data_IF_442392907479
#
_entry.id   IF_442392907479
#
_cell.length_a   1.000
_cell.length_b   1.000
_cell.length_c   1.000
_cell.angle_alpha   90.00
_cell.angle_beta   90.00
_cell.angle_gamma   90.00
#
_symmetry.space_group_name_H-M   'P 1'
#
loop_
_entity.id
_entity.type
_entity.pdbx_description
1 polymer ?
#
# COMPACT_ATOMS: atom_id res chain seq x y z
N UNK A 1 -10.56 10.06 3.89
CA UNK A 1 -10.88 8.67 3.38
C UNK A 1 -10.32 7.70 2.54
N UNK A 2 -9.54 7.93 1.57
CA UNK A 2 -8.94 7.85 0.54
C UNK A 2 -7.86 7.56 0.78
N UNK A 3 -6.95 8.55 1.63
CA UNK A 3 -5.41 8.72 2.28
C UNK A 3 -5.33 7.49 3.36
N UNK A 4 -6.41 7.82 4.15
CA UNK A 4 -6.01 6.80 5.66
C UNK A 4 -6.15 4.93 4.52
N UNK A 5 -7.23 4.75 4.11
CA UNK A 5 -7.65 3.52 3.44
C UNK A 5 -6.22 2.67 2.94
N UNK A 6 -5.54 3.96 1.80
CA UNK A 6 -4.65 3.54 0.97
C UNK A 6 -3.36 3.54 1.72
N UNK A 7 -3.35 4.50 3.14
CA UNK A 7 -2.13 4.82 4.17
C UNK A 7 -1.07 5.49 2.87
N UNK A 8 -1.83 6.78 2.16
CA UNK A 8 -0.82 7.35 1.19
C UNK A 8 0.07 8.94 1.86
N UNK A 9 0.04 9.23 3.81
CA UNK A 9 0.57 9.73 3.63
C UNK A 9 2.14 9.30 4.37
N UNK A 10 2.34 7.64 3.71
CA UNK A 10 3.50 7.40 3.87
C UNK A 10 4.76 7.25 2.95
N UNK A 11 5.46 7.38 2.97
CA UNK A 11 6.83 7.51 1.88
C UNK A 11 7.54 6.59 0.99
N UNK A 12 6.33 6.37 0.34
CA UNK A 12 5.99 4.98 -0.80
C UNK A 12 5.71 5.48 -1.74
N UNK A 13 6.02 6.68 -2.56
CA UNK A 13 6.29 6.75 -3.93
C UNK A 13 7.26 7.04 -4.61
N UNK A 14 8.44 6.57 -4.26
CA UNK A 14 9.85 6.43 -5.14
C UNK A 14 10.13 5.31 -5.92
N UNK A 15 9.52 4.33 -5.50
CA UNK A 15 9.79 3.15 -6.08
C UNK A 15 8.88 2.84 -7.22
N UNK A 16 7.88 4.16 -7.26
CA UNK A 16 6.60 4.33 -8.53
C UNK A 16 7.04 5.65 -9.47
N UNK A 17 8.11 5.95 -9.17
CA UNK A 17 8.31 7.33 -9.99
C UNK A 17 10.00 6.24 -11.16
N UNK A 18 9.78 4.97 -11.39
CA UNK A 18 9.87 4.32 -12.47
C UNK A 18 9.43 2.94 -12.70
N UNK A 19 8.72 2.36 -14.15
CA UNK A 19 8.20 1.10 -14.48
C UNK A 19 7.14 1.53 -14.11
N UNK A 20 6.44 2.27 -13.99
CA UNK A 20 5.17 2.64 -14.01
C UNK A 20 4.25 2.48 -12.24
N UNK A 21 3.40 2.78 -12.23
CA UNK A 21 2.49 3.09 -11.10
C UNK A 21 1.58 2.22 -10.62
N UNK A 22 1.27 1.15 -12.19
CA UNK A 22 -0.13 0.29 -11.78
C UNK A 22 0.61 -0.74 -12.25
N UNK A 23 -0.01 -2.04 -11.71
CA UNK A 23 0.08 -3.42 -12.08
C UNK A 23 1.56 -4.25 -11.56
N UNK A 24 1.72 -3.34 -9.63
CA UNK A 24 2.87 -4.08 -9.38
C UNK A 24 2.39 -4.96 -8.08
N UNK A 25 2.74 -5.99 -7.55
CA UNK A 25 2.27 -6.60 -6.67
C UNK A 25 2.59 -5.72 -5.13
N UNK A 26 1.15 -5.93 -4.43
CA UNK A 26 1.97 -4.87 -2.80
C UNK A 26 2.79 -5.74 -2.26
N UNK A 27 3.61 -4.83 -1.78
CA UNK A 27 4.57 -5.48 -0.56
C UNK A 27 5.15 -4.68 0.63
N UNK A 28 5.50 -5.21 1.98
CA UNK A 28 6.21 -4.80 2.85
C UNK A 28 7.58 -4.42 2.83
N UNK A 29 8.35 -3.05 3.10
CA UNK A 29 9.23 -3.00 2.97
C UNK A 29 10.10 -1.98 4.09
N UNK A 30 10.95 -2.04 4.87
CA UNK A 30 11.59 -1.17 5.96
C UNK A 30 12.62 -0.22 5.01
N UNK A 31 12.14 1.11 5.14
CA UNK A 31 12.55 2.12 4.25
C UNK A 31 13.68 2.80 5.82
N UNK A 32 15.05 3.12 5.71
CA UNK A 32 15.30 4.08 6.64
C UNK A 32 15.97 5.43 5.92
N UNK A 33 15.87 6.77 6.59
CA UNK A 33 15.98 7.68 6.37
C UNK A 33 17.30 8.60 7.26
N UNK A 34 18.32 8.84 6.28
CA UNK A 34 19.03 10.10 7.55
C UNK A 34 18.96 11.41 6.56
N UNK A 35 19.45 11.95 7.86
CA UNK A 35 19.50 13.15 7.69
C UNK A 35 20.58 14.20 8.80
N UNK A 36 21.33 14.94 8.29
CA UNK A 36 22.66 15.49 8.42
C UNK A 36 22.34 16.19 10.24
N UNK A 37 21.19 16.44 10.35
CA UNK A 37 20.46 17.12 11.44
C UNK A 37 19.35 16.30 12.55
N UNK A 38 18.84 15.10 11.91
CA UNK A 38 17.85 14.19 12.92
C UNK A 38 18.37 13.15 12.79
N UNK A 39 17.75 12.43 14.02
CA UNK A 39 18.49 10.96 13.68
C UNK A 39 17.85 10.14 12.68
N UNK A 40 18.46 8.97 12.15
CA UNK A 40 17.84 8.05 11.00
C UNK A 40 16.53 7.52 11.53
N UNK A 41 15.77 7.96 10.96
CA UNK A 41 14.58 7.11 10.64
C UNK A 41 14.28 5.44 10.20
N UNK A 42 14.07 4.67 10.77
CA UNK A 42 13.35 3.40 10.47
C UNK A 42 11.44 3.62 10.64
N UNK A 43 11.20 3.35 9.17
CA UNK A 43 9.82 2.79 9.26
C UNK A 43 9.26 1.56 8.03
N UNK A 44 8.46 0.83 8.77
CA UNK A 44 7.82 -0.05 8.05
C UNK A 44 6.39 0.85 7.05
N UNK A 45 6.81 0.13 5.67
CA UNK A 45 5.70 0.90 4.45
C UNK A 45 5.31 0.01 3.72
N UNK A 46 3.62 -0.61 3.40
CA UNK A 46 3.53 -0.83 2.60
C UNK A 46 3.19 0.10 1.18
N UNK A 47 3.59 -0.92 0.16
CA UNK A 47 3.98 -0.42 -1.27
C UNK A 47 2.49 -0.75 -1.89
N UNK A 48 2.44 -0.21 -3.44
CA UNK A 48 1.41 -0.35 -3.63
C UNK A 48 0.01 -0.43 -3.25
N UNK A 49 -0.37 -0.22 -2.39
CA UNK A 49 -1.82 -0.11 -1.74
C UNK A 49 -3.28 -0.25 -1.87
N UNK A 50 -2.87 0.56 -3.35
CA UNK A 50 -4.25 0.17 -4.45
C UNK A 50 -4.36 -0.87 -5.46
N UNK A 51 -3.43 -1.70 -5.16
CA UNK A 51 -3.54 -2.86 -6.17
C UNK A 51 -3.95 -4.00 -5.38
N UNK A 52 -4.36 -3.66 -4.17
CA UNK A 52 -4.65 -4.72 -3.12
C UNK A 52 -5.98 -4.75 -3.84
N UNK A 53 -6.35 -6.44 -4.01
CA UNK A 53 -7.70 -7.07 -3.36
C UNK A 53 -9.05 -7.18 -2.78
N UNK A 54 -8.17 -7.09 -1.04
CA UNK A 54 -8.91 -6.88 -0.01
C UNK A 54 -10.38 -6.30 0.04
N UNK A 55 -10.89 -5.64 -1.05
CA UNK A 55 -12.13 -5.18 -0.80
C UNK A 55 -13.26 -6.08 -1.71
N UNK A 56 -12.50 -6.99 -2.47
CA UNK A 56 -13.35 -7.74 -3.42
C UNK A 56 -14.63 -8.74 -2.52
N UNK A 57 -14.23 -9.03 -1.19
CA UNK A 57 -14.86 -10.05 -0.41
C UNK A 57 -16.20 -9.05 0.15
N UNK A 58 -16.14 -8.10 0.59
CA UNK A 58 -16.95 -6.59 0.68
C UNK A 58 -17.91 -6.51 -0.20
N UNK A 59 -17.16 -6.36 -1.30
CA UNK A 59 -18.52 -6.05 -2.46
C UNK A 59 -19.18 -7.08 -3.05
N UNK A 60 -18.46 -8.28 -2.87
CA UNK A 60 -19.53 -9.57 -3.07
C UNK A 60 -20.59 -9.51 -1.91
N UNK A 61 -20.00 -9.12 -0.69
CA UNK A 61 -21.27 -9.79 0.25
C UNK A 61 -22.50 -8.41 -0.11
N UNK A 62 -22.06 -7.45 -0.61
CA UNK A 62 -23.13 -6.28 -0.95
C UNK A 62 -23.86 -6.45 -1.76
N UNK A 63 -23.76 -7.42 -2.77
CA UNK A 63 -24.41 -7.85 -3.90
C UNK A 63 -25.14 -9.79 -3.38
N UNK A 64 -24.54 -10.31 -2.35
CA UNK A 64 -24.90 -11.19 -2.14
C UNK A 64 -24.00 -12.51 -2.96
N UNK A 65 -22.83 -12.23 -3.61
CA UNK A 65 -22.25 -12.95 -4.43
C UNK A 65 -21.77 -14.39 -3.24
N UNK A 66 -21.03 -15.38 -3.88
CA UNK A 66 -20.32 -16.28 -3.00
C UNK A 66 -18.72 -15.82 -3.19
N UNK A 67 -18.50 -16.12 -1.08
CA UNK A 67 -17.29 -14.80 -0.83
C UNK A 67 -16.21 -16.17 -1.42
N UNK A 68 -14.91 -16.35 -1.65
CA UNK A 68 -13.93 -17.17 -1.96
C UNK A 68 -13.50 -17.17 -0.84
N UNK A 69 -13.29 -18.48 -0.11
CA UNK A 69 -12.36 -19.27 0.66
C UNK A 69 -11.16 -19.63 0.23
N UNK A 70 -10.19 -18.98 0.15
CA UNK A 70 -9.11 -19.64 -0.13
C UNK A 70 -8.55 -19.94 1.11
#
# INVERSE_FOLDING_TARGET
AIEDRLKLRNPIYSETAAYGHIGRTPHTVTKQFHSRYQPTKVLEVELFTWEKIDYIDKIKTVFGLPVSHL
#
